data_IF_006467715484
#
_entry.id   IF_006467715484
#
_cell.length_a   1.000
_cell.length_b   1.000
_cell.length_c   1.000
_cell.angle_alpha   90.00
_cell.angle_beta   90.00
_cell.angle_gamma   90.00
#
_symmetry.space_group_name_H-M   'P 1'
#
loop_
_entity.id
_entity.type
_entity.pdbx_description
1 polymer ?
#
# COMPACT_ATOMS: atom_id res chain seq x y z
N UNK A 1 -47.26 17.22 41.55
CA UNK A 1 -46.20 17.78 40.86
C UNK A 1 -44.46 17.45 41.53
N UNK A 2 -43.76 16.42 40.26
CA UNK A 2 -43.53 16.94 38.73
C UNK A 2 -43.05 15.29 38.67
N UNK A 3 -43.81 15.02 37.17
CA UNK A 3 -43.37 14.87 35.95
C UNK A 3 -42.51 13.64 35.47
N UNK A 4 -42.72 12.91 34.35
CA UNK A 4 -42.97 11.48 33.82
C UNK A 4 -41.62 11.59 32.69
N UNK A 5 -40.90 10.80 32.20
CA UNK A 5 -39.33 10.15 31.77
C UNK A 5 -39.67 10.56 30.53
N UNK A 6 -38.28 10.67 29.94
CA UNK A 6 -37.91 10.99 28.45
C UNK A 6 -36.67 10.69 28.27
N UNK A 7 -36.50 9.23 27.51
CA UNK A 7 -35.81 9.19 26.10
C UNK A 7 -34.41 9.55 26.15
N UNK A 8 -33.83 9.18 25.32
CA UNK A 8 -33.47 8.07 24.15
C UNK A 8 -32.30 8.77 23.79
N UNK A 9 -31.32 8.18 22.95
CA UNK A 9 -30.02 8.50 22.04
C UNK A 9 -28.87 9.22 22.61
N UNK A 10 -28.08 8.86 23.66
CA UNK A 10 -26.55 9.42 22.74
C UNK A 10 -26.45 8.64 21.73
N UNK A 11 -26.17 9.70 20.98
CA UNK A 11 -26.29 9.77 19.23
C UNK A 11 -25.23 9.18 18.89
N UNK A 12 -25.38 7.78 18.00
CA UNK A 12 -24.49 7.06 17.02
C UNK A 12 -23.06 8.22 17.06
N UNK A 13 -22.12 7.81 17.59
CA UNK A 13 -20.83 8.60 16.78
C UNK A 13 -20.49 7.70 15.05
N UNK A 14 -21.18 8.69 14.45
CA UNK A 14 -21.25 8.77 12.69
C UNK A 14 -19.87 8.03 12.35
N UNK A 15 -19.94 6.93 11.89
CA UNK A 15 -19.23 5.70 11.01
C UNK A 15 -18.52 6.95 9.91
N UNK A 16 -18.33 8.18 10.48
CA UNK A 16 -17.21 8.35 8.96
C UNK A 16 -16.29 7.47 9.04
N UNK A 17 -16.47 6.32 7.98
CA UNK A 17 -15.65 5.52 7.71
C UNK A 17 -14.44 6.13 6.58
N UNK A 18 -14.13 7.11 7.20
CA UNK A 18 -12.91 8.00 6.85
C UNK A 18 -11.92 6.58 7.10
N UNK A 19 -11.44 5.52 6.08
CA UNK A 19 -10.15 5.08 6.02
C UNK A 19 -9.34 5.91 5.86
N UNK A 20 -8.60 6.17 7.25
CA UNK A 20 -7.25 6.52 7.39
C UNK A 20 -6.35 6.68 6.28
N UNK A 21 -5.97 8.05 5.67
CA UNK A 21 -4.81 7.88 4.53
C UNK A 21 -3.57 6.91 5.36
N UNK A 22 -3.11 6.42 4.37
CA UNK A 22 -2.25 4.82 4.69
C UNK A 22 -0.64 5.48 5.14
N UNK A 23 -0.50 5.41 6.33
CA UNK A 23 1.08 5.26 6.77
C UNK A 23 2.21 4.87 6.34
N UNK A 24 2.96 5.41 6.41
CA UNK A 24 4.44 5.01 5.85
C UNK A 24 4.51 3.53 5.97
N UNK A 25 4.24 2.83 7.18
CA UNK A 25 4.61 1.58 7.20
C UNK A 25 3.04 0.99 6.09
N UNK A 26 2.57 1.47 6.42
CA UNK A 26 0.98 0.64 4.98
C UNK A 26 1.36 0.76 3.98
N UNK A 27 2.66 1.80 3.39
CA UNK A 27 2.90 2.12 2.45
C UNK A 27 3.95 1.25 2.09
N UNK A 28 4.84 0.81 2.40
CA UNK A 28 5.91 -0.03 2.67
C UNK A 28 5.24 -1.33 2.22
N UNK A 29 4.48 -1.95 3.54
CA UNK A 29 3.63 -2.84 3.01
C UNK A 29 3.39 -3.25 1.85
N UNK A 30 2.60 -1.90 1.03
CA UNK A 30 1.88 -2.44 -0.28
C UNK A 30 3.05 -2.76 -1.06
N UNK A 31 4.05 -1.87 -1.09
CA UNK A 31 5.18 -2.10 -2.19
C UNK A 31 5.54 -3.57 -1.65
N UNK A 32 6.08 -3.67 -0.58
CA UNK A 32 6.82 -5.51 -0.37
C UNK A 32 5.74 -6.41 -0.57
N UNK A 33 4.34 -6.15 -0.63
CA UNK A 33 3.61 -7.05 -1.24
C UNK A 33 3.47 -7.04 -2.60
N UNK A 34 3.24 -5.78 -3.39
CA UNK A 34 3.24 -6.01 -4.85
C UNK A 34 4.99 -6.44 -5.48
N UNK A 35 6.06 -5.67 -4.70
CA UNK A 35 7.07 -7.15 -5.28
C UNK A 35 7.26 -8.35 -4.91
N UNK A 36 6.83 -8.83 -4.30
CA UNK A 36 6.62 -10.12 -3.45
C UNK A 36 5.67 -11.05 -4.47
N UNK A 37 4.42 -9.94 -5.06
CA UNK A 37 3.66 -10.99 -6.09
C UNK A 37 4.47 -10.94 -7.45
N UNK A 38 5.05 -9.89 -7.94
CA UNK A 38 5.87 -9.76 -8.68
C UNK A 38 7.04 -10.69 -9.38
N UNK A 39 7.29 -11.07 -7.98
CA UNK A 39 8.55 -12.12 -7.72
C UNK A 39 7.96 -13.52 -8.15
N UNK A 40 7.14 -13.65 -7.68
CA UNK A 40 5.75 -14.96 -7.57
C UNK A 40 5.77 -15.08 -9.21
N UNK A 41 5.23 -14.50 -9.77
CA UNK A 41 4.77 -14.76 -11.54
C UNK A 41 5.59 -14.90 -12.05
N UNK A 42 7.27 -13.95 -12.01
CA UNK A 42 8.13 -14.24 -12.65
C UNK A 42 8.91 -15.43 -12.25
N UNK A 43 8.61 -16.28 -11.15
CA UNK A 43 9.31 -17.32 -10.60
C UNK A 43 8.32 -18.44 -11.59
N UNK A 44 7.37 -18.12 -11.19
CA UNK A 44 6.16 -19.27 -12.18
C UNK A 44 6.71 -19.57 -13.73
N UNK A 45 6.64 -18.12 -13.85
CA UNK A 45 7.21 -18.18 -15.87
C UNK A 45 8.65 -19.22 -15.67
N UNK A 46 9.27 -18.24 -14.96
CA UNK A 46 10.55 -19.15 -14.87
C UNK A 46 11.02 -20.49 -14.42
N UNK A 47 10.48 -20.82 -13.75
CA UNK A 47 10.36 -22.61 -14.01
C UNK A 47 10.38 -23.05 -15.08
N UNK A 48 9.55 -22.77 -16.04
CA UNK A 48 9.44 -22.92 -17.12
C UNK A 48 10.78 -23.47 -17.90
N UNK A 49 11.37 -22.89 -17.61
CA UNK A 49 12.84 -22.44 -18.46
C UNK A 49 14.34 -23.21 -17.32
N UNK A 50 13.94 -23.55 -16.23
CA UNK A 50 14.78 -24.23 -15.49
C UNK A 50 15.68 -23.43 -14.36
N UNK A 51 15.29 -22.04 -14.50
CA UNK A 51 15.69 -20.86 -13.69
C UNK A 51 15.46 -21.47 -12.27
N UNK A 52 16.49 -21.12 -10.95
CA UNK A 52 16.31 -21.34 -9.79
C UNK A 52 15.59 -19.29 -8.77
N UNK A 53 15.32 -19.96 -7.68
CA UNK A 53 14.56 -18.88 -6.85
C UNK A 53 15.68 -18.50 -6.64
N UNK A 54 16.85 -18.61 -6.44
CA UNK A 54 17.82 -17.80 -6.10
C UNK A 54 18.60 -17.05 -7.68
N UNK A 55 18.44 -17.04 -8.09
CA UNK A 55 18.73 -16.54 -9.98
C UNK A 55 17.64 -15.41 -10.15
N UNK A 56 16.29 -15.50 -9.67
CA UNK A 56 15.10 -15.24 -9.50
C UNK A 56 15.87 -13.86 -8.56
N UNK A 57 15.71 -14.37 -7.57
CA UNK A 57 16.49 -13.22 -6.22
C UNK A 57 17.28 -11.95 -7.15
N UNK A 58 18.06 -12.31 -7.60
CA UNK A 58 19.34 -11.73 -8.27
C UNK A 58 18.46 -10.59 -9.27
N UNK A 59 17.64 -10.95 -9.72
CA UNK A 59 16.56 -10.25 -10.85
C UNK A 59 15.91 -9.52 -10.24
N UNK A 60 15.12 -9.48 -9.03
CA UNK A 60 14.45 -8.82 -8.34
C UNK A 60 14.65 -7.14 -7.59
N UNK A 61 13.93 -6.07 -8.29
CA UNK A 61 14.42 -4.89 -6.87
C UNK A 61 13.97 -4.90 -5.78
N UNK A 62 15.64 -4.42 -5.07
CA UNK A 62 15.52 -4.27 -3.62
C UNK A 62 14.97 -3.21 -2.55
N UNK A 63 13.95 -3.62 -1.91
CA UNK A 63 13.91 -2.43 -1.48
C UNK A 63 14.38 -1.81 -0.29
N UNK A 64 15.05 -0.96 0.07
CA UNK A 64 15.45 -0.77 1.38
C UNK A 64 14.64 0.40 1.79
N UNK A 65 14.04 1.55 1.76
CA UNK A 65 13.00 2.60 2.29
C UNK A 65 11.57 2.78 1.39
N UNK A 66 10.94 3.71 1.90
CA UNK A 66 9.88 4.76 1.78
C UNK A 66 9.39 5.46 2.70
N UNK A 67 9.36 6.73 2.12
CA UNK A 67 9.12 7.52 2.84
C UNK A 67 7.93 8.50 2.35
N UNK A 68 6.97 8.58 3.20
CA UNK A 68 5.79 9.12 2.71
C UNK A 68 6.25 11.22 2.87
N UNK A 69 5.67 11.50 1.72
CA UNK A 69 5.71 12.86 1.21
C UNK A 69 4.34 13.58 1.63
N UNK A 70 3.24 13.31 1.25
CA UNK A 70 1.50 13.38 1.38
C UNK A 70 0.99 12.96 0.47
N UNK A 71 -0.64 12.52 0.94
CA UNK A 71 -1.17 11.69 0.54
C UNK A 71 -2.70 12.87 0.68
N UNK A 72 -3.29 12.30 -0.65
CA UNK A 72 -4.84 13.23 -0.84
C UNK A 72 -5.89 12.09 -1.45
N UNK A 73 -6.38 11.93 -0.82
CA UNK A 73 -7.91 11.11 -1.15
C UNK A 73 -8.29 11.51 -2.39
N UNK A 74 -8.77 10.28 -3.47
CA UNK A 74 -9.52 10.35 -4.58
C UNK A 74 -10.83 11.16 -4.63
N UNK A 75 -10.89 11.99 -5.32
CA UNK A 75 -12.83 12.33 -4.93
C UNK A 75 -13.79 11.39 -6.00
N UNK A 76 -14.72 10.94 -5.50
CA UNK A 76 -15.60 10.05 -5.62
C UNK A 76 -15.11 8.29 -5.99
N UNK A 77 -14.40 8.04 -5.30
CA UNK A 77 -13.60 6.43 -5.45
C UNK A 77 -12.79 6.29 -4.55
N UNK A 78 -12.99 5.17 -3.39
CA UNK A 78 -11.59 4.55 -2.82
C UNK A 78 -10.52 4.37 -3.27
N UNK A 79 -9.87 5.13 -2.19
CA UNK A 79 -7.98 5.45 -2.10
C UNK A 79 -7.64 6.54 -2.28
N UNK A 80 -6.26 6.86 -2.11
CA UNK A 80 -5.49 7.84 -2.20
C UNK A 80 -4.55 7.89 -3.26
N UNK A 81 -4.12 9.10 -3.13
CA UNK A 81 -2.81 9.02 -4.34
C UNK A 81 -1.95 10.02 -3.47
N UNK A 82 -0.45 9.16 -2.89
CA UNK A 82 -0.05 9.21 -2.36
C UNK A 82 1.93 9.32 -2.80
N UNK A 83 2.05 11.29 -2.76
CA UNK A 83 3.23 11.14 -2.94
C UNK A 83 4.88 10.33 -2.10
N UNK A 84 5.30 9.91 -2.96
CA UNK A 84 6.90 8.87 -1.88
C UNK A 84 7.71 9.05 -2.47
N UNK A 85 8.96 8.85 -1.43
CA UNK A 85 10.01 8.88 -2.27
C UNK A 85 10.32 7.23 -1.53
N UNK A 86 11.30 6.43 -2.87
CA UNK A 86 11.60 4.80 -2.53
C UNK A 86 12.80 4.99 -2.71
N UNK A 87 13.51 3.75 -1.71
CA UNK A 87 15.00 3.78 -1.92
C UNK A 87 14.73 2.38 -2.62
N UNK A 88 15.30 2.58 -3.76
CA UNK A 88 15.76 0.89 -4.17
C UNK A 88 16.70 0.29 -4.81
N UNK A 89 16.86 -1.09 -4.72
CA UNK A 89 17.96 -1.53 -5.28
C UNK A 89 17.56 -2.18 -6.86
N UNK A 90 17.79 -1.89 -8.20
CA UNK A 90 17.52 -2.70 -9.43
C UNK A 90 18.23 -3.22 -10.14
N UNK A 91 17.95 -4.21 -10.76
CA UNK A 91 19.50 -4.89 -11.48
C UNK A 91 19.88 -3.80 -12.34
N UNK A 92 21.14 -4.03 -12.86
CA UNK A 92 21.75 -2.89 -13.59
C UNK A 92 22.17 -1.56 -13.18
N UNK A 93 20.66 -0.96 -12.39
CA UNK A 93 21.50 0.20 -12.20
C UNK A 93 21.85 0.35 -11.18
N UNK A 94 21.75 -0.45 -10.21
CA UNK A 94 22.09 -0.15 -8.62
C UNK A 94 20.95 0.45 -7.94
N UNK A 95 21.56 0.94 -6.56
CA UNK A 95 20.64 1.50 -5.83
C UNK A 95 20.37 3.21 -6.09
N UNK A 96 19.37 3.43 -5.47
CA UNK A 96 18.85 5.37 -6.37
C UNK A 96 17.52 5.44 -5.46
N UNK A 97 17.33 6.48 -5.40
CA UNK A 97 16.16 7.24 -4.79
C UNK A 97 15.38 7.80 -5.55
N UNK A 98 14.05 7.63 -5.70
CA UNK A 98 13.43 8.30 -6.64
C UNK A 98 12.31 8.88 -6.23
N UNK A 99 11.38 9.78 -6.15
CA UNK A 99 10.21 10.36 -5.56
C UNK A 99 9.33 9.88 -7.32
N UNK A 100 7.99 10.06 -6.09
CA UNK A 100 6.68 9.57 -7.63
C UNK A 100 5.47 9.51 -6.77
N UNK A 101 4.02 9.14 -7.18
CA UNK A 101 2.90 9.51 -6.83
C UNK A 101 2.63 7.87 -7.16
N UNK A 102 1.60 7.15 -5.84
CA UNK A 102 1.00 5.90 -5.94
C UNK A 102 -0.24 5.99 -5.72
N UNK A 103 -1.25 5.18 -6.74
CA UNK A 103 -2.77 5.20 -5.94
C UNK A 103 -2.47 4.23 -5.05
N UNK A 104 -3.18 4.15 -3.67
CA UNK A 104 -3.19 3.16 -2.97
C UNK A 104 -4.44 3.05 -2.26
N UNK A 105 -5.39 1.20 -2.55
CA UNK A 105 -6.67 1.10 -2.33
C UNK A 105 -6.42 0.19 -0.86
N UNK A 106 -7.19 0.47 -0.13
CA UNK A 106 -7.47 -0.89 1.23
C UNK A 106 -8.76 -1.62 0.90
N UNK A 107 -7.97 -2.82 0.91
CA UNK A 107 -9.29 -3.92 0.26
C UNK A 107 -8.51 -4.68 1.37
N UNK A 108 -9.64 -5.41 2.35
CA UNK A 108 -9.60 -6.36 2.99
C UNK A 108 -8.71 -6.40 4.24
N UNK A 109 -8.85 -4.97 4.84
CA UNK A 109 -7.85 -4.54 5.95
C UNK A 109 -6.15 -4.52 5.19
N UNK A 110 -5.73 -4.62 3.96
CA UNK A 110 -4.95 -4.19 3.85
C UNK A 110 -4.87 -3.28 2.85
N UNK A 111 -3.65 -2.05 2.43
CA UNK A 111 -3.20 -1.68 1.09
C UNK A 111 -2.59 -2.27 0.17
N UNK A 112 -2.98 -1.91 -1.46
CA UNK A 112 -2.71 -2.19 -2.29
C UNK A 112 -2.19 -0.62 -3.66
N UNK A 113 -0.97 -1.49 -3.61
CA UNK A 113 -0.69 -0.23 -4.69
C UNK A 113 -1.67 -0.82 -5.82
N UNK A 114 -2.22 0.44 -6.53
CA UNK A 114 -2.57 0.42 -8.26
C UNK A 114 -1.99 1.01 -9.01
N UNK A 115 -1.79 0.06 -10.44
CA UNK A 115 -1.02 0.45 -11.01
C UNK A 115 -1.59 1.26 -12.32
#
# INVERSE_FOLDING_TARGET
>A
MKAIPYLAAASVLALSACSAEPSERDIRKAFDASLKQATQDAAEAAAGFGLSADDMKEMMPELHGVKKIGCRAVEGTEGYICDVEIDMTAPMVGRQKDTGSVRLVKSSGSWRVLE
#
